data_IF_603397983686
#
_entry.id   IF_603397983686
#
_cell.length_a   1.000
_cell.length_b   1.000
_cell.length_c   1.000
_cell.angle_alpha   90.00
_cell.angle_beta   90.00
_cell.angle_gamma   90.00
#
_symmetry.space_group_name_H-M   'P 1'
#
loop_
_entity.id
_entity.type
_entity.pdbx_description
1 polymer ?
#
# COMPACT_ATOMS: atom_id res chain seq x y z
N UNK A 1 -5.45 -15.14 -6.73
CA UNK A 1 -6.24 -13.72 -5.78
C UNK A 1 -6.78 -14.78 -4.63
N UNK A 2 -6.70 -14.78 -3.77
CA UNK A 2 -7.27 -14.96 -2.72
C UNK A 2 -7.54 -13.77 -1.79
N UNK A 3 -8.53 -13.28 -1.94
CA UNK A 3 -8.97 -11.82 -1.20
C UNK A 3 -10.01 -11.95 -0.09
N UNK A 4 -10.04 -10.63 0.38
CA UNK A 4 -11.20 -10.86 1.83
C UNK A 4 -11.03 -9.48 1.81
N UNK A 5 -12.94 -8.99 1.85
CA UNK A 5 -12.99 -7.56 2.02
C UNK A 5 -14.15 -7.68 3.37
N UNK A 6 -13.43 -6.90 4.02
CA UNK A 6 -14.50 -6.88 5.55
C UNK A 6 -14.41 -5.26 5.46
N UNK A 7 -14.33 -4.23 4.54
CA UNK A 7 -14.45 -2.94 4.93
C UNK A 7 -16.12 -2.50 5.27
N UNK A 8 -15.89 -1.73 6.14
CA UNK A 8 -17.30 -1.38 6.87
C UNK A 8 -17.78 -2.04 8.00
N UNK A 9 -17.09 -2.80 8.41
CA UNK A 9 -17.10 -3.84 9.93
C UNK A 9 -17.00 -3.85 11.19
N UNK A 10 -17.49 -3.89 11.81
CA UNK A 10 -17.16 -3.64 12.85
C UNK A 10 -16.31 -4.93 13.97
N UNK A 11 -15.34 -5.56 12.91
CA UNK A 11 -14.31 -6.11 13.16
C UNK A 11 -13.56 -6.00 14.53
N UNK A 12 -13.08 -6.83 15.24
CA UNK A 12 -11.82 -6.36 16.31
C UNK A 12 -10.50 -6.70 15.77
N UNK A 13 -10.46 -8.16 14.83
CA UNK A 13 -9.73 -8.67 14.89
C UNK A 13 -9.89 -9.58 13.60
N UNK A 14 -8.52 -9.72 12.39
CA UNK A 14 -8.39 -10.53 11.17
C UNK A 14 -8.21 -11.79 12.03
N UNK A 15 -9.05 -12.86 11.72
CA UNK A 15 -8.86 -14.49 12.12
C UNK A 15 -7.18 -15.10 11.37
N UNK A 16 -6.26 -15.11 12.11
CA UNK A 16 -4.50 -15.77 11.72
C UNK A 16 -4.95 -17.31 10.79
N UNK A 17 -6.02 -17.91 10.68
CA UNK A 17 -6.33 -18.66 9.98
C UNK A 17 -6.24 -18.60 8.51
N UNK A 18 -6.91 -17.28 8.56
CA UNK A 18 -7.89 -16.83 7.15
C UNK A 18 -6.47 -16.05 6.52
N UNK A 19 -5.49 -14.84 7.23
CA UNK A 19 -4.80 -14.48 6.95
C UNK A 19 -3.56 -14.93 6.18
N UNK A 20 -3.06 -16.05 6.99
CA UNK A 20 -1.88 -16.62 5.62
C UNK A 20 -2.04 -17.48 4.64
N UNK A 21 -3.43 -17.32 4.02
CA UNK A 21 -3.66 -17.11 2.94
C UNK A 21 -4.12 -16.15 2.38
N UNK A 22 -3.98 -15.23 1.99
CA UNK A 22 -4.58 -13.98 1.50
C UNK A 22 -3.29 -13.19 0.89
N UNK A 23 -3.88 -12.89 -0.51
CA UNK A 23 -2.79 -12.05 -1.53
C UNK A 23 -3.78 -10.50 -0.97
N UNK A 24 -4.74 -10.83 -0.97
CA UNK A 24 -5.30 -9.03 -0.77
C UNK A 24 -6.62 -8.91 0.31
N UNK A 25 -6.35 -7.76 1.31
CA UNK A 25 -7.10 -7.65 2.14
C UNK A 25 -7.91 -6.47 2.62
N UNK A 26 -9.01 -6.02 2.36
CA UNK A 26 -9.48 -5.02 2.89
C UNK A 26 -10.51 -4.86 3.81
N UNK A 27 -10.24 -3.86 4.72
CA UNK A 27 -10.33 -3.37 5.92
C UNK A 27 -10.80 -1.89 6.42
N UNK A 28 -11.11 -0.93 4.98
CA UNK A 28 -11.13 0.10 5.27
C UNK A 28 -12.32 0.65 6.11
N UNK A 29 -12.42 1.47 6.82
CA UNK A 29 -13.56 1.92 7.31
C UNK A 29 -13.62 1.29 8.75
N UNK A 30 -13.00 0.11 9.51
CA UNK A 30 -13.04 -0.86 10.83
C UNK A 30 -12.25 0.24 12.03
N UNK A 31 -12.83 0.65 12.47
CA UNK A 31 -11.98 1.42 13.66
C UNK A 31 -11.98 0.95 14.98
N UNK A 32 -12.63 -0.52 15.04
CA UNK A 32 -12.63 -1.42 15.92
C UNK A 32 -11.20 -1.98 15.67
N UNK A 33 -10.93 -2.14 14.41
CA UNK A 33 -9.78 -3.41 14.37
C UNK A 33 -8.22 -2.40 14.70
N UNK A 34 -7.47 -3.14 15.91
CA UNK A 34 -6.23 -2.70 16.66
C UNK A 34 -5.71 -3.82 16.18
N UNK A 35 -5.48 -5.21 15.98
CA UNK A 35 -4.48 -6.27 15.48
C UNK A 35 -4.70 -6.42 14.33
N UNK A 36 -3.65 -6.68 13.52
CA UNK A 36 -3.38 -6.76 12.41
C UNK A 36 -2.90 -8.10 12.55
N UNK A 37 -2.49 -9.58 11.29
CA UNK A 37 -2.03 -10.12 11.29
C UNK A 37 -0.32 -10.12 11.21
N UNK A 38 0.13 -10.89 12.29
CA UNK A 38 2.23 -10.84 12.25
C UNK A 38 2.49 -11.10 10.95
N UNK A 39 1.72 -11.71 10.28
CA UNK A 39 2.44 -12.33 9.06
C UNK A 39 1.96 -11.82 7.95
N UNK A 40 3.10 -10.87 7.08
CA UNK A 40 2.61 -10.28 6.06
C UNK A 40 3.45 -10.45 4.47
N UNK A 41 3.80 -12.06 4.41
CA UNK A 41 4.97 -12.15 3.82
C UNK A 41 4.34 -12.85 2.36
N UNK A 42 2.98 -13.06 2.35
CA UNK A 42 2.16 -13.04 1.21
C UNK A 42 0.93 -12.15 0.67
N UNK A 43 1.06 -11.50 1.41
CA UNK A 43 -0.32 -10.02 1.20
C UNK A 43 0.40 -9.02 0.17
N UNK A 44 -0.10 -9.02 -0.78
CA UNK A 44 0.38 -8.02 -2.16
C UNK A 44 -0.47 -6.68 -1.85
N UNK A 45 -2.02 -6.83 -1.51
CA UNK A 45 -2.50 -5.54 -1.74
C UNK A 45 -3.49 -5.60 -0.11
N UNK A 46 -2.74 -4.32 0.47
CA UNK A 46 -3.58 -4.21 1.82
C UNK A 46 -4.37 -3.17 2.35
N UNK A 47 -5.25 -2.78 2.24
CA UNK A 47 -5.93 -1.61 2.88
C UNK A 47 -6.99 -1.33 4.00
N UNK A 48 -6.16 -0.19 4.81
CA UNK A 48 -6.30 -0.37 6.34
C UNK A 48 -6.66 1.07 6.72
N UNK A 49 -7.24 1.91 6.21
CA UNK A 49 -7.87 3.71 5.51
C UNK A 49 -8.67 3.53 6.66
N UNK A 50 -8.89 4.89 7.96
CA UNK A 50 -9.57 4.53 9.01
C UNK A 50 -9.55 3.78 9.94
N UNK A 51 -8.68 2.70 9.83
CA UNK A 51 -8.24 1.70 11.22
C UNK A 51 -7.83 2.16 12.30
N UNK A 52 -7.56 1.70 13.65
CA UNK A 52 -6.83 2.30 14.80
C UNK A 52 -5.60 1.85 15.13
N UNK A 53 -4.93 0.62 13.68
CA UNK A 53 -3.73 0.20 13.32
C UNK A 53 -2.39 0.96 13.36
N UNK A 54 -1.49 0.84 13.53
CA UNK A 54 -0.56 1.78 13.47
C UNK A 54 0.65 1.29 12.34
N UNK A 55 0.86 2.50 11.44
CA UNK A 55 1.49 2.08 9.93
C UNK A 55 2.80 1.52 10.80
N UNK A 56 3.70 2.16 11.57
CA UNK A 56 5.07 1.81 11.41
C UNK A 56 5.33 0.49 11.48
N UNK A 57 4.97 -0.72 11.56
CA UNK A 57 5.27 -2.42 11.88
C UNK A 57 5.35 -2.55 10.14
N UNK A 58 4.35 -1.88 9.94
CA UNK A 58 3.48 -2.35 8.68
C UNK A 58 4.55 -2.13 7.52
N UNK A 59 5.23 -0.49 7.51
CA UNK A 59 5.82 -0.29 6.35
C UNK A 59 7.56 -0.57 6.93
N UNK A 60 7.85 -0.99 8.26
CA UNK A 60 8.96 -2.29 8.59
C UNK A 60 8.77 -3.24 7.44
N UNK A 61 7.53 -3.94 7.85
CA UNK A 61 7.63 -5.72 7.17
C UNK A 61 7.48 -5.08 5.41
N UNK A 62 7.49 -4.01 4.97
CA UNK A 62 7.74 -3.51 3.52
C UNK A 62 9.17 -3.40 3.03
N UNK A 63 9.97 -2.72 4.27
CA UNK A 63 10.79 -2.31 3.67
C UNK A 63 11.77 -3.72 3.80
N UNK A 64 11.57 -4.92 4.52
CA UNK A 64 11.93 -6.03 4.33
C UNK A 64 11.77 -7.00 3.47
N UNK A 65 10.65 -6.95 3.08
CA UNK A 65 10.26 -7.33 1.56
C UNK A 65 10.36 -6.85 0.68
N UNK A 66 10.69 -5.40 0.50
CA UNK A 66 11.74 -4.80 -0.65
C UNK A 66 13.15 -5.74 -0.51
N UNK A 67 13.82 -5.41 0.61
CA UNK A 67 15.04 -5.94 0.83
C UNK A 67 15.20 -7.31 0.12
N UNK A 68 14.30 -8.01 0.87
CA UNK A 68 14.84 -9.44 0.30
C UNK A 68 15.03 -9.81 -1.17
N UNK A 69 14.64 -9.03 -1.86
CA UNK A 69 14.95 -9.11 -3.62
C UNK A 69 14.12 -9.93 -3.96
N UNK A 70 13.14 -10.89 -3.29
CA UNK A 70 11.85 -11.31 -3.90
C UNK A 70 11.44 -11.18 -5.23
N UNK A 71 11.09 -12.54 -6.13
CA UNK A 71 9.76 -11.82 -7.22
C UNK A 71 8.68 -11.21 -6.58
N UNK A 72 8.16 -10.09 -7.33
CA UNK A 72 6.71 -10.21 -6.46
C UNK A 72 6.22 -10.68 -7.70
N UNK A 73 5.25 -11.85 -6.93
CA UNK A 73 4.19 -12.68 -7.49
C UNK A 73 3.17 -11.95 -7.61
N UNK A 74 3.10 -10.69 -7.44
CA UNK A 74 1.38 -10.19 -7.55
C UNK A 74 0.69 -10.07 -8.69
N UNK A 75 -0.77 -10.25 -8.97
CA UNK A 75 -1.40 -9.64 -10.31
C UNK A 75 -0.99 -8.83 -11.26
N UNK A 76 -0.12 -7.87 -10.87
CA UNK A 76 0.15 -6.70 -11.30
C UNK A 76 1.75 -6.31 -11.28
N UNK A 77 2.56 -7.63 -10.74
CA UNK A 77 3.53 -7.24 -10.23
C UNK A 77 4.18 -6.26 -9.04
N UNK A 78 2.86 -5.58 -8.91
CA UNK A 78 2.86 -4.67 -7.94
C UNK A 78 2.96 -5.19 -6.24
N UNK A 79 3.35 -4.36 -5.26
CA UNK A 79 2.66 -4.64 -3.73
C UNK A 79 2.07 -3.34 -3.96
N UNK A 80 0.76 -3.15 -3.21
CA UNK A 80 -0.07 -1.71 -2.89
C UNK A 80 -0.47 -1.97 -1.67
N UNK A 81 -0.22 -0.74 -0.66
CA UNK A 81 -0.54 -0.77 0.58
C UNK A 81 -1.32 0.89 1.12
N UNK A 82 -2.05 0.72 1.61
CA UNK A 82 -2.62 1.81 1.84
C UNK A 82 -2.86 1.88 3.36
N UNK A 83 -2.35 2.43 3.88
CA UNK A 83 -1.93 2.34 5.53
C UNK A 83 -2.55 3.97 6.07
N UNK A 84 -3.16 3.49 7.63
CA UNK A 84 -3.61 5.21 8.41
C UNK A 84 -2.16 5.26 8.97
N UNK A 85 -1.92 6.61 8.79
CA UNK A 85 -0.92 7.75 8.18
C UNK A 85 -0.43 8.87 8.09
N UNK A 86 0.16 9.93 8.53
CA UNK A 86 0.29 11.29 8.13
C UNK A 86 2.01 11.35 7.48
N UNK A 87 3.00 10.47 7.66
CA UNK A 87 4.54 11.07 7.62
C UNK A 87 4.40 9.72 6.69
N UNK A 88 5.69 10.24 5.67
CA UNK A 88 6.48 9.49 4.81
C UNK A 88 7.75 8.82 5.78
N UNK A 89 7.89 7.41 5.22
CA UNK A 89 8.58 7.14 6.04
C UNK A 89 9.76 7.56 5.95
N UNK A 90 10.63 7.09 6.92
CA UNK A 90 12.26 7.78 7.04
C UNK A 90 13.31 7.32 6.09
N UNK A 91 12.97 5.60 5.38
CA UNK A 91 14.12 5.25 4.81
C UNK A 91 13.76 5.74 2.99
N UNK A 92 12.93 6.28 2.67
CA UNK A 92 12.38 6.82 1.48
C UNK A 92 13.53 8.49 1.32
N UNK A 93 14.59 8.10 0.21
CA UNK A 93 16.07 9.00 0.23
C UNK A 93 14.68 10.46 -0.33
N UNK A 94 14.29 9.81 -1.44
CA UNK A 94 13.53 11.19 -2.01
C UNK A 94 12.41 11.40 -1.67
N UNK A 95 11.79 13.18 -1.03
CA UNK A 95 10.55 13.64 -0.61
C UNK A 95 10.57 14.81 -1.72
N UNK A 96 9.16 14.80 -1.74
CA UNK A 96 8.35 16.40 -1.84
C UNK A 96 7.05 16.68 -1.50
N UNK A 97 6.95 17.76 -1.89
CA UNK A 97 5.24 18.77 -1.66
C UNK A 97 4.68 18.41 -2.81
N UNK A 98 3.70 18.08 -3.40
CA UNK A 98 2.88 18.59 -4.43
C UNK A 98 2.07 17.40 -5.36
N UNK A 99 1.77 17.38 -6.38
CA UNK A 99 1.37 16.64 -7.50
C UNK A 99 2.21 15.38 -8.41
N UNK A 100 3.96 16.14 -8.16
CA UNK A 100 4.93 15.53 -8.48
C UNK A 100 6.23 15.31 -8.30
N UNK A 101 7.17 14.42 -8.29
CA UNK A 101 8.65 14.64 -8.09
C UNK A 101 9.45 13.90 -8.34
N UNK A 102 10.77 14.66 -8.87
CA UNK A 102 11.45 14.12 -9.33
C UNK A 102 12.74 13.50 -8.98
N UNK A 103 12.80 12.13 -9.38
CA UNK A 103 14.36 11.75 -8.38
C UNK A 103 14.97 11.46 -10.06
N UNK A 104 16.65 11.25 -9.20
CA UNK A 104 17.22 10.84 -10.25
C UNK A 104 17.84 9.51 -10.46
N UNK A 105 17.76 8.44 -11.04
CA UNK A 105 18.05 7.64 -11.15
C UNK A 105 19.50 6.97 -11.22
N UNK A 106 19.77 5.65 -10.54
CA UNK A 106 21.54 5.45 -10.56
C UNK A 106 21.92 5.23 -11.83
N UNK A 107 22.87 5.56 -11.97
CA UNK A 107 23.22 5.30 -13.05
C UNK A 107 23.90 3.99 -14.27
N UNK A 108 23.85 3.00 -13.27
CA UNK A 108 23.80 1.57 -13.78
C UNK A 108 22.06 1.38 -13.57
N UNK A 109 21.32 1.71 -14.84
CA UNK A 109 19.47 1.39 -14.49
C UNK A 109 18.95 -0.17 -14.86
N UNK A 110 20.25 -0.92 -15.68
CA UNK A 110 20.16 -2.23 -15.89
C UNK A 110 20.42 -3.10 -14.92
N UNK A 111 20.46 -2.73 -13.56
CA UNK A 111 20.53 -3.43 -12.43
C UNK A 111 19.51 -2.99 -11.35
N UNK A 112 18.23 -1.70 -11.75
CA UNK A 112 17.31 -1.66 -11.73
C UNK A 112 16.03 -2.70 -11.46
N UNK A 113 15.91 -3.49 -10.17
CA UNK A 113 14.71 -4.57 -9.90
C UNK A 113 13.23 -3.73 -9.78
N UNK A 114 13.11 -2.44 -9.72
CA UNK A 114 11.91 -1.78 -8.97
C UNK A 114 12.01 -0.33 -8.60
N UNK A 115 11.00 -0.16 -8.66
CA UNK A 115 10.71 1.42 -7.57
C UNK A 115 9.72 1.40 -6.28
N UNK A 116 10.10 1.87 -5.29
CA UNK A 116 9.21 2.08 -4.22
C UNK A 116 8.62 3.53 -4.37
N UNK A 117 7.56 3.83 -4.16
CA UNK A 117 7.41 5.36 -3.70
C UNK A 117 6.66 5.24 -2.63
N UNK A 118 5.85 6.48 -2.15
CA UNK A 118 4.66 6.89 -0.63
C UNK A 118 4.57 7.93 -0.75
N UNK A 119 3.03 8.01 -0.76
CA UNK A 119 2.32 9.35 -1.21
C UNK A 119 1.39 9.05 0.18
N UNK A 120 1.15 10.26 0.70
CA UNK A 120 0.83 11.13 2.03
C UNK A 120 -0.55 12.01 1.49
N UNK A 121 -1.75 11.57 1.50
CA UNK A 121 -2.93 12.44 1.07
C UNK A 121 -4.10 12.58 2.23
N UNK A 122 -4.67 13.22 2.54
CA UNK A 122 -5.62 13.53 2.96
C UNK A 122 -6.50 11.95 3.33
N UNK A 123 -7.40 11.74 4.04
CA UNK A 123 -8.37 10.29 3.73
C UNK A 123 -9.55 10.96 2.54
N UNK A 124 -9.35 9.69 2.07
CA UNK A 124 -10.90 10.00 0.89
C UNK A 124 -12.45 10.39 2.15
N UNK A 125 -13.22 10.56 1.35
CA UNK A 125 -14.33 10.47 2.36
C UNK A 125 -14.91 9.36 2.48
N UNK A 126 -15.88 9.57 3.96
CA UNK A 126 -16.33 8.42 4.48
C UNK A 126 -17.37 7.96 3.37
N UNK A 127 -17.08 5.71 3.49
CA UNK A 127 -17.80 5.13 2.14
C UNK A 127 -19.35 6.32 2.19
N UNK A 128 -19.87 6.38 3.31
CA UNK A 128 -21.17 6.61 3.34
C UNK A 128 -21.50 8.47 2.87
N UNK A 129 -20.44 8.76 2.22
CA UNK A 129 -20.16 10.36 2.04
C UNK A 129 -20.06 10.35 0.31
N UNK A 130 -19.79 9.23 -0.11
CA UNK A 130 -19.43 9.50 -1.30
C UNK A 130 -20.80 9.64 -2.74
N UNK A 131 -20.22 10.61 -3.67
CA UNK A 131 -21.45 10.97 -4.40
C UNK A 131 -21.87 9.79 -5.46
N UNK A 132 -20.82 9.00 -5.80
CA UNK A 132 -21.21 7.89 -7.11
C UNK A 132 -21.24 6.62 -6.45
N UNK A 133 -22.08 5.71 -6.62
CA UNK A 133 -22.24 4.19 -6.90
C UNK A 133 -21.53 3.59 -7.95
N UNK A 134 -20.12 3.69 -8.01
CA UNK A 134 -19.76 2.21 -8.78
C UNK A 134 -19.25 0.68 -8.11
N UNK A 135 -20.12 0.18 -8.90
CA UNK A 135 -19.90 -1.42 -8.41
C UNK A 135 -18.38 -1.93 -8.41
N UNK A 136 -17.70 -0.91 -8.74
CA UNK A 136 -16.31 -1.73 -8.08
C UNK A 136 -15.83 -0.59 -6.99
N UNK A 137 -15.43 -1.54 -5.97
CA UNK A 137 -14.58 -0.62 -4.97
C UNK A 137 -14.19 0.41 -4.61
N UNK A 138 -14.66 1.20 -3.75
CA UNK A 138 -13.86 2.73 -3.69
C UNK A 138 -12.19 2.65 -3.39
N UNK A 139 -11.68 1.76 -3.74
CA UNK A 139 -9.74 2.00 -3.61
C UNK A 139 -9.84 3.39 -4.06
N UNK A 140 -8.73 3.75 -3.48
CA UNK A 140 -8.09 4.88 -3.47
C UNK A 140 -7.41 4.66 -5.35
N UNK A 141 -7.81 4.60 -5.87
CA UNK A 141 -7.27 5.33 -7.47
C UNK A 141 -6.19 6.11 -7.58
N UNK A 142 -4.53 5.98 -6.65
CA UNK A 142 -3.53 6.07 -7.41
C UNK A 142 -2.91 5.96 -8.81
N UNK A 143 -3.54 7.20 -9.48
CA UNK A 143 -2.95 6.90 -10.85
C UNK A 143 -1.11 7.53 -10.84
N UNK A 144 -0.47 6.44 -11.23
CA UNK A 144 0.79 7.09 -11.35
C UNK A 144 1.60 6.63 -12.55
N UNK A 145 1.61 8.21 -13.09
CA UNK A 145 2.81 8.10 -13.84
C UNK A 145 4.03 8.09 -14.41
N UNK A 146 5.06 7.02 -14.72
CA UNK A 146 6.20 7.11 -14.54
C UNK A 146 7.01 7.55 -15.88
N UNK A 147 7.35 8.84 -16.24
CA UNK A 147 7.87 9.41 -17.12
C UNK A 147 9.99 9.21 -16.89
N UNK A 148 10.34 8.34 -18.08
CA UNK A 148 11.94 7.94 -17.83
C UNK A 148 12.68 8.61 -18.91
N UNK A 149 13.31 10.04 -18.23
CA UNK A 149 13.87 10.33 -19.95
C UNK A 149 15.50 9.63 -19.60
N UNK A 150 16.02 9.16 -20.48
CA UNK A 150 17.80 9.38 -20.98
C UNK A 150 18.20 10.49 -21.53
N UNK A 151 19.41 11.00 -20.14
CA UNK A 151 20.49 11.70 -20.88
C UNK A 151 21.18 11.10 -21.88
N UNK A 152 20.86 11.46 -23.17
CA UNK A 152 21.97 11.05 -24.19
C UNK A 152 23.14 11.97 -24.15
N UNK A 153 24.62 10.55 -24.12
CA UNK A 153 25.28 11.39 -23.73
C UNK A 153 26.31 12.13 -25.04
#
# INVERSE_FOLDING_TARGET
MKSLHLAETSIKEVPQSVASELESLYLNDCPEVTKFPDYLEDIEELYLSRTAIKEKPLVAAMHLKIQSGEEIKGFDETIRMVLPGSEIPEWFGDKGIGSSLTIQLPSNCHQLKGIAFCLVFPPPLPYHEMPYEFDDHPEVRVNVVCHVKSKKR
#
